data_IF_898944975043
#
_entry.id   IF_898944975043
#
_cell.length_a   1.000
_cell.length_b   1.000
_cell.length_c   1.000
_cell.angle_alpha   90.00
_cell.angle_beta   90.00
_cell.angle_gamma   90.00
#
_symmetry.space_group_name_H-M   'P 1'
#
loop_
_entity.id
_entity.type
_entity.pdbx_description
1 polymer ?
#
# COMPACT_ATOMS: atom_id res chain seq x y z
N UNK A 1 1.79 -88.06 20.05
CA UNK A 1 1.68 -87.01 19.18
C UNK A 1 1.93 -85.29 19.71
N UNK A 2 3.14 -84.96 19.16
CA UNK A 2 3.62 -83.88 19.82
C UNK A 2 2.72 -82.88 18.57
N UNK A 3 2.23 -81.79 19.80
CA UNK A 3 1.19 -80.28 19.26
C UNK A 3 2.56 -79.63 19.22
N UNK A 4 2.85 -79.32 18.03
CA UNK A 4 4.20 -78.78 17.19
C UNK A 4 2.89 -76.98 17.24
N UNK A 5 3.75 -76.88 18.20
CA UNK A 5 3.55 -75.19 19.06
C UNK A 5 3.73 -74.10 17.95
N UNK A 6 2.75 -74.40 16.50
CA UNK A 6 3.24 -73.05 15.68
C UNK A 6 3.54 -71.35 16.28
N UNK A 7 4.61 -71.05 15.72
CA UNK A 7 4.59 -69.64 16.26
C UNK A 7 3.28 -68.64 15.61
N UNK A 8 2.85 -68.02 16.33
CA UNK A 8 1.63 -67.35 16.04
C UNK A 8 2.01 -66.08 15.34
N UNK A 9 3.15 -65.84 15.82
CA UNK A 9 3.96 -64.16 15.17
C UNK A 9 5.44 -64.31 14.73
N UNK A 10 6.02 -63.36 13.57
CA UNK A 10 6.95 -63.31 13.28
C UNK A 10 7.77 -62.23 14.36
N UNK A 11 8.72 -62.71 14.35
CA UNK A 11 9.89 -61.17 15.49
C UNK A 11 10.43 -61.45 14.01
N UNK A 12 10.50 -59.82 13.88
CA UNK A 12 12.32 -59.08 13.56
C UNK A 12 12.85 -58.39 14.22
N UNK A 13 14.05 -58.04 14.37
CA UNK A 13 14.93 -56.82 15.25
C UNK A 13 15.65 -55.91 14.02
N UNK A 14 15.21 -54.90 14.47
CA UNK A 14 15.85 -53.76 14.07
C UNK A 14 16.73 -52.74 14.44
N UNK A 15 17.85 -52.18 14.64
CA UNK A 15 18.67 -50.97 15.02
C UNK A 15 17.98 -49.86 15.14
N UNK A 16 18.04 -49.18 15.81
CA UNK A 16 17.75 -47.17 15.70
C UNK A 16 18.75 -46.59 16.87
N UNK A 17 19.27 -45.53 15.85
CA UNK A 17 20.07 -44.67 16.58
C UNK A 17 19.34 -43.15 16.84
N UNK A 18 18.90 -43.11 18.12
CA UNK A 18 18.70 -41.94 18.95
C UNK A 18 18.78 -41.44 20.29
N UNK A 19 19.11 -40.11 20.62
CA UNK A 19 19.64 -39.83 22.36
C UNK A 19 20.93 -40.24 22.48
N UNK A 20 21.83 -39.97 21.10
CA UNK A 20 23.10 -40.46 21.37
C UNK A 20 23.67 -42.17 21.76
N UNK A 21 22.44 -43.13 21.62
CA UNK A 21 22.77 -44.11 22.01
C UNK A 21 22.15 -45.19 20.87
N UNK A 22 22.58 -46.67 20.59
CA UNK A 22 21.79 -47.36 19.87
C UNK A 22 21.02 -48.14 20.79
N UNK A 23 20.11 -48.56 19.75
CA UNK A 23 18.48 -49.38 20.53
C UNK A 23 18.62 -50.32 19.44
N UNK A 24 18.08 -51.63 20.40
CA UNK A 24 17.55 -53.26 19.69
C UNK A 24 15.74 -53.06 19.47
N UNK A 25 15.39 -52.80 18.66
CA UNK A 25 13.54 -53.33 18.83
C UNK A 25 13.63 -54.41 18.43
N UNK A 26 12.87 -54.92 19.23
CA UNK A 26 11.97 -55.99 18.95
C UNK A 26 10.25 -56.25 18.59
N UNK A 27 10.22 -56.60 17.26
CA UNK A 27 9.48 -56.06 16.78
C UNK A 27 8.58 -57.76 15.55
N UNK A 28 7.14 -57.21 16.36
CA UNK A 28 6.02 -58.17 15.86
C UNK A 28 5.14 -58.29 14.93
N UNK A 29 5.07 -59.34 14.06
CA UNK A 29 3.83 -59.52 13.35
C UNK A 29 2.36 -60.53 13.34
N UNK A 30 1.78 -60.23 13.31
CA UNK A 30 0.84 -61.81 13.35
C UNK A 30 0.84 -62.16 11.75
N UNK A 31 1.15 -64.06 11.85
CA UNK A 31 1.50 -65.11 10.68
C UNK A 31 -0.27 -65.03 10.29
N UNK A 32 -1.45 -64.45 10.78
CA UNK A 32 -2.56 -64.41 10.44
C UNK A 32 -2.87 -63.29 9.52
N UNK A 33 -2.07 -62.38 9.86
CA UNK A 33 -2.19 -61.07 8.90
C UNK A 33 -1.18 -60.32 8.69
N UNK A 34 -0.02 -60.77 8.11
CA UNK A 34 0.97 -60.78 7.27
C UNK A 34 1.14 -59.35 5.95
N UNK A 35 -0.15 -58.63 5.98
CA UNK A 35 -0.13 -57.47 5.06
C UNK A 35 -0.24 -56.10 6.47
N UNK A 36 -0.27 -56.46 7.70
CA UNK A 36 -0.03 -55.61 8.66
C UNK A 36 1.60 -55.16 8.84
N UNK A 37 1.63 -53.79 9.01
CA UNK A 37 2.85 -53.42 9.51
C UNK A 37 3.87 -54.04 10.89
N UNK A 38 5.31 -54.17 10.92
CA UNK A 38 5.59 -55.02 12.18
C UNK A 38 5.30 -53.86 13.39
N UNK A 39 5.09 -54.26 14.57
CA UNK A 39 4.82 -52.91 15.58
C UNK A 39 5.37 -53.38 16.63
N UNK A 40 6.10 -52.60 18.01
CA UNK A 40 6.77 -52.65 18.49
C UNK A 40 6.59 -53.09 19.38
N UNK A 41 7.46 -54.80 20.12
CA UNK A 41 6.90 -55.31 20.99
C UNK A 41 8.18 -54.65 22.57
N UNK A 42 9.50 -54.62 22.03
CA UNK A 42 10.11 -54.63 22.92
C UNK A 42 11.17 -53.85 22.64
N UNK A 43 11.83 -52.81 23.41
CA UNK A 43 13.22 -52.36 23.23
C UNK A 43 14.46 -52.41 24.38
N UNK A 44 15.76 -53.05 23.70
CA UNK A 44 16.32 -53.10 24.47
C UNK A 44 18.18 -52.10 24.23
N UNK A 45 18.73 -52.20 25.42
CA UNK A 45 20.46 -51.35 24.86
C UNK A 45 20.80 -52.30 24.42
N UNK A 46 22.22 -51.69 24.36
CA UNK A 46 23.14 -52.40 23.28
C UNK A 46 23.49 -53.55 23.87
N UNK A 47 23.79 -53.82 25.04
CA UNK A 47 24.12 -55.19 25.98
C UNK A 47 22.83 -56.02 26.49
N UNK A 48 21.62 -56.20 25.11
CA UNK A 48 20.54 -56.74 25.38
C UNK A 48 19.47 -56.71 26.68
N UNK A 49 19.88 -54.99 27.45
CA UNK A 49 19.21 -55.18 28.89
C UNK A 49 17.73 -54.49 28.08
N UNK A 50 16.62 -54.96 28.74
CA UNK A 50 14.88 -54.49 28.16
C UNK A 50 14.81 -53.46 28.98
N UNK A 51 15.12 -52.33 27.91
CA UNK A 51 14.60 -51.06 28.49
C UNK A 51 12.79 -50.21 28.52
N UNK A 52 12.19 -51.21 27.52
CA UNK A 52 10.94 -51.19 27.21
C UNK A 52 10.22 -52.48 27.05
N UNK A 53 8.73 -52.33 27.38
CA UNK A 53 8.01 -53.62 26.65
C UNK A 53 6.69 -53.17 26.74
N UNK A 54 6.19 -53.61 25.48
CA UNK A 54 4.65 -53.26 25.39
C UNK A 54 3.94 -53.74 26.51
N UNK A 55 3.92 -54.94 26.72
CA UNK A 55 3.29 -55.80 27.97
C UNK A 55 3.29 -55.36 29.53
N UNK A 56 3.96 -54.33 29.68
CA UNK A 56 4.17 -53.35 31.00
C UNK A 56 3.15 -52.05 30.72
N UNK A 57 2.91 -51.78 29.18
CA UNK A 57 2.14 -50.18 29.63
C UNK A 57 0.67 -50.70 29.52
N UNK A 58 0.40 -51.91 29.76
CA UNK A 58 -1.18 -52.18 30.26
C UNK A 58 -2.06 -51.61 29.20
N UNK A 59 -1.79 -51.24 27.92
CA UNK A 59 -2.21 -50.90 26.93
C UNK A 59 -3.12 -51.11 25.64
N UNK A 60 -4.40 -51.10 25.70
CA UNK A 60 -5.45 -51.73 24.63
C UNK A 60 -5.21 -51.15 23.30
N UNK A 61 -3.80 -51.45 22.50
CA UNK A 61 -3.65 -51.20 21.17
C UNK A 61 -2.68 -51.79 20.69
N UNK A 62 -1.55 -50.78 19.77
CA UNK A 62 -0.25 -51.39 19.21
C UNK A 62 0.79 -50.36 19.53
N UNK A 63 1.90 -50.74 19.72
CA UNK A 63 2.82 -49.84 20.02
C UNK A 63 3.73 -49.74 18.68
N UNK A 64 3.67 -48.38 17.85
CA UNK A 64 4.03 -48.37 16.61
C UNK A 64 5.38 -46.90 16.38
N UNK A 65 6.49 -47.68 15.64
CA UNK A 65 7.49 -47.04 15.48
C UNK A 65 7.21 -45.55 14.79
N UNK A 66 7.67 -44.29 15.26
CA UNK A 66 7.04 -42.87 15.05
C UNK A 66 8.44 -42.03 14.74
N UNK A 67 8.18 -41.12 13.68
CA UNK A 67 9.17 -39.94 13.79
C UNK A 67 8.09 -38.60 13.85
N UNK A 68 8.58 -38.42 15.45
CA UNK A 68 8.44 -37.06 16.00
C UNK A 68 9.21 -35.78 15.66
N UNK A 69 9.35 -35.16 14.46
CA UNK A 69 10.64 -34.50 13.85
C UNK A 69 11.66 -35.55 13.79
N UNK A 70 12.68 -34.63 13.93
CA UNK A 70 13.90 -35.63 14.26
C UNK A 70 14.15 -36.67 15.55
N UNK A 71 13.38 -37.06 16.33
CA UNK A 71 13.20 -37.52 17.50
C UNK A 71 12.26 -38.67 17.34
N UNK A 72 13.12 -40.17 17.44
CA UNK A 72 12.05 -41.51 17.03
C UNK A 72 11.30 -41.61 18.50
N UNK A 73 10.05 -41.75 18.34
CA UNK A 73 9.26 -42.50 19.57
C UNK A 73 8.58 -43.39 19.25
N UNK A 74 8.12 -44.57 20.24
CA UNK A 74 6.93 -45.65 20.43
C UNK A 74 5.66 -44.48 20.22
N UNK A 75 4.83 -44.62 19.45
CA UNK A 75 3.63 -44.28 19.78
C UNK A 75 2.43 -45.41 20.06
N UNK A 76 2.05 -45.35 21.58
CA UNK A 76 1.14 -46.26 21.34
C UNK A 76 -0.46 -45.71 20.68
N UNK A 77 -0.86 -46.90 20.26
CA UNK A 77 -2.15 -46.30 19.34
C UNK A 77 -3.16 -47.46 19.59
N UNK A 78 -4.77 -46.87 19.61
CA UNK A 78 -5.57 -47.99 19.52
C UNK A 78 -5.91 -48.63 18.47
N UNK A 79 -6.27 -49.77 18.63
CA UNK A 79 -6.29 -50.51 17.75
C UNK A 79 -6.92 -50.07 16.00
N UNK A 80 -6.94 -50.71 14.86
CA UNK A 80 -7.41 -50.47 13.75
C UNK A 80 -6.96 -49.05 13.09
N UNK A 81 -7.61 -49.05 11.49
CA UNK A 81 -7.05 -48.05 10.74
C UNK A 81 -7.02 -46.43 11.43
N UNK A 82 -8.36 -46.51 12.18
CA UNK A 82 -8.55 -44.43 12.92
C UNK A 82 -8.17 -44.77 14.76
N UNK A 83 -7.47 -45.51 14.56
CA UNK A 83 -6.80 -45.75 15.79
C UNK A 83 -6.13 -44.49 16.44
N UNK A 84 -6.31 -43.73 17.21
CA UNK A 84 -5.73 -42.51 17.53
C UNK A 84 -4.31 -42.71 18.55
N UNK A 85 -3.50 -41.86 18.54
CA UNK A 85 -2.13 -41.92 19.11
C UNK A 85 -2.60 -41.10 20.68
N UNK A 86 -2.85 -41.95 21.65
CA UNK A 86 -2.54 -42.01 23.38
C UNK A 86 -1.61 -41.54 24.06
N UNK A 87 -0.30 -42.03 23.60
CA UNK A 87 0.83 -42.35 24.53
C UNK A 87 2.30 -42.11 23.43
N UNK A 88 2.83 -41.19 23.91
CA UNK A 88 4.32 -41.81 22.71
C UNK A 88 5.12 -41.99 24.50
N UNK A 89 6.06 -42.41 23.75
CA UNK A 89 7.38 -43.38 25.09
C UNK A 89 8.53 -42.58 23.25
N UNK A 90 9.47 -41.56 23.89
CA UNK A 90 10.52 -40.80 23.59
C UNK A 90 11.53 -42.04 23.91
N UNK A 91 12.75 -41.74 22.85
CA UNK A 91 13.90 -42.87 22.91
C UNK A 91 14.76 -42.09 24.23
N UNK A 92 14.48 -40.78 23.82
CA UNK A 92 15.30 -40.47 25.03
C UNK A 92 15.03 -40.59 26.78
N UNK A 93 14.10 -40.89 26.90
CA UNK A 93 13.30 -41.01 28.22
C UNK A 93 13.87 -42.49 27.88
N UNK A 94 13.98 -43.26 27.25
CA UNK A 94 14.54 -44.49 27.23
C UNK A 94 15.96 -45.03 27.64
N UNK A 95 17.16 -43.89 27.01
CA UNK A 95 18.25 -43.70 27.81
C UNK A 95 19.02 -43.38 28.72
N UNK A 96 17.22 -43.23 29.80
CA UNK A 96 17.93 -42.67 30.94
C UNK A 96 18.22 -41.07 31.24
N UNK A 97 17.44 -40.44 29.73
CA UNK A 97 18.09 -38.60 29.75
C UNK A 97 16.39 -38.06 30.47
N UNK A 98 16.46 -36.75 30.84
CA UNK A 98 15.65 -35.97 32.01
C UNK A 98 14.33 -36.53 31.64
N UNK A 99 13.52 -36.45 32.65
CA UNK A 99 11.73 -36.42 32.77
C UNK A 99 11.45 -35.21 31.44
N UNK A 100 11.18 -35.82 30.63
CA UNK A 100 10.03 -35.16 29.49
C UNK A 100 9.07 -34.09 30.49
N UNK A 101 9.12 -33.04 29.69
CA UNK A 101 7.95 -32.32 30.46
C UNK A 101 6.29 -31.94 29.78
N UNK A 102 5.64 -31.41 30.60
CA UNK A 102 4.26 -32.47 29.44
C UNK A 102 3.91 -31.67 28.36
N UNK A 103 4.20 -30.28 27.76
CA UNK A 103 4.68 -29.53 26.95
C UNK A 103 5.26 -30.13 25.11
N UNK A 104 6.44 -30.82 25.98
CA UNK A 104 7.04 -31.50 24.98
C UNK A 104 6.53 -33.37 24.99
N UNK A 105 5.98 -33.61 25.83
CA UNK A 105 4.93 -34.76 25.72
C UNK A 105 4.17 -34.74 24.33
N UNK A 106 3.19 -33.18 24.22
CA UNK A 106 2.41 -33.12 23.64
C UNK A 106 2.77 -32.48 22.23
N UNK A 107 3.94 -31.61 21.79
CA UNK A 107 4.75 -31.68 20.94
C UNK A 107 4.82 -33.02 20.37
N UNK A 108 5.67 -33.94 20.97
CA UNK A 108 5.99 -35.13 20.28
C UNK A 108 4.71 -36.51 19.93
N UNK A 109 3.92 -35.97 21.00
CA UNK A 109 2.65 -36.62 20.33
C UNK A 109 1.56 -36.12 19.08
N UNK A 110 1.44 -35.37 18.98
CA UNK A 110 1.47 -34.61 17.91
C UNK A 110 1.73 -34.68 16.59
N UNK A 111 3.70 -34.40 16.56
CA UNK A 111 4.31 -34.75 15.80
C UNK A 111 3.91 -36.39 15.25
N UNK A 112 4.10 -37.21 16.43
CA UNK A 112 3.49 -38.31 16.09
C UNK A 112 2.21 -39.05 15.40
N UNK A 113 1.33 -38.35 15.64
CA UNK A 113 0.34 -38.59 15.20
C UNK A 113 0.09 -38.01 13.83
N UNK A 114 0.94 -36.65 13.28
CA UNK A 114 0.93 -36.32 11.84
C UNK A 114 1.51 -37.20 11.27
N UNK A 115 3.01 -37.94 11.48
CA UNK A 115 3.80 -38.65 10.88
C UNK A 115 2.93 -40.11 10.29
N UNK A 116 2.30 -40.94 11.03
CA UNK A 116 1.31 -41.54 10.98
C UNK A 116 -0.27 -41.57 10.54
N UNK A 117 -0.31 -40.12 10.50
CA UNK A 117 -1.88 -39.66 9.56
C UNK A 117 -2.80 -40.06 10.43
N UNK A 118 -2.68 -40.03 11.59
CA UNK A 118 -3.92 -40.56 12.26
C UNK A 118 -4.09 -39.03 13.33
N UNK A 119 -5.27 -38.89 14.39
CA UNK A 119 -5.74 -38.31 15.55
C UNK A 119 -4.35 -37.84 16.58
N UNK A 120 -4.08 -36.97 17.17
CA UNK A 120 -3.88 -37.02 18.42
C UNK A 120 -5.10 -36.86 19.36
N UNK A 121 -4.87 -37.96 20.49
CA UNK A 121 -5.59 -37.91 21.65
C UNK A 121 -5.17 -37.54 23.04
N UNK A 122 -5.49 -36.19 23.49
CA UNK A 122 -4.97 -35.49 24.38
C UNK A 122 -5.69 -35.63 25.56
N UNK A 123 -5.09 -36.04 26.66
CA UNK A 123 -5.65 -36.06 28.07
C UNK A 123 -6.16 -34.52 28.53
N UNK A 124 -7.34 -34.48 29.52
CA UNK A 124 -7.58 -33.32 29.47
C UNK A 124 -6.54 -32.23 30.29
N UNK A 125 -5.45 -32.95 31.61
CA UNK A 125 -4.46 -32.32 31.65
C UNK A 125 -3.51 -31.08 30.75
N UNK A 126 -3.44 -32.10 29.69
CA UNK A 126 -2.55 -32.03 27.94
C UNK A 126 -3.59 -30.73 27.28
N UNK A 127 -4.73 -31.11 27.10
CA UNK A 127 -5.73 -29.99 26.88
C UNK A 127 -5.53 -28.52 27.28
N UNK A 128 -5.83 -28.41 28.76
CA UNK A 128 -5.88 -27.63 29.43
C UNK A 128 -3.92 -26.50 28.90
N UNK A 129 -3.11 -26.99 28.79
CA UNK A 129 -1.73 -27.16 28.95
C UNK A 129 -2.07 -26.13 27.30
N UNK A 130 -2.38 -27.45 26.38
CA UNK A 130 -2.32 -26.68 24.61
C UNK A 130 -3.40 -25.60 24.96
N UNK A 131 -4.42 -25.68 25.67
CA UNK A 131 -5.22 -24.07 25.23
C UNK A 131 -4.86 -22.89 26.02
N UNK A 132 -3.48 -22.87 26.89
CA UNK A 132 -2.98 -21.94 27.90
C UNK A 132 -2.04 -21.55 26.39
N UNK A 133 -1.56 -22.28 26.13
CA UNK A 133 -0.11 -21.97 25.41
C UNK A 133 -0.85 -20.94 24.24
N UNK A 134 -1.97 -21.41 23.70
CA UNK A 134 -2.34 -20.78 22.15
C UNK A 134 -2.85 -19.60 22.75
N UNK A 135 -3.13 -19.36 24.20
CA UNK A 135 -3.84 -18.23 24.09
C UNK A 135 -2.92 -17.21 24.56
N UNK A 136 -1.41 -17.13 24.89
CA UNK A 136 -0.17 -16.39 25.21
C UNK A 136 0.26 -16.72 23.91
N UNK A 137 0.16 -17.43 23.04
CA UNK A 137 1.01 -16.61 21.54
C UNK A 137 -0.17 -16.08 20.72
N UNK A 138 -1.66 -16.18 20.87
CA UNK A 138 -2.23 -14.80 20.66
C UNK A 138 -2.14 -14.10 21.42
N UNK A 139 -2.26 -13.58 23.05
CA UNK A 139 -2.05 -12.87 23.58
C UNK A 139 -0.32 -11.77 22.86
N UNK A 140 0.63 -12.65 22.60
CA UNK A 140 1.90 -11.90 22.37
C UNK A 140 1.79 -11.44 20.62
N UNK A 141 1.28 -11.72 19.91
CA UNK A 141 0.72 -11.70 18.73
C UNK A 141 0.10 -10.65 19.01
N UNK A 142 -1.11 -10.24 19.35
CA UNK A 142 -1.93 -9.24 19.89
C UNK A 142 -0.87 -7.97 20.37
N UNK A 143 -0.29 -8.01 21.22
CA UNK A 143 0.56 -6.90 21.70
C UNK A 143 2.01 -6.64 20.78
N UNK A 144 2.51 -7.65 20.08
CA UNK A 144 3.39 -7.32 19.06
C UNK A 144 3.10 -6.34 18.04
N UNK A 145 1.88 -6.82 17.87
CA UNK A 145 1.13 -5.97 16.60
C UNK A 145 0.82 -4.68 17.46
N UNK A 146 0.16 -4.67 18.01
CA UNK A 146 -0.01 -3.28 18.91
C UNK A 146 0.96 -2.09 19.06
N UNK A 147 2.31 -2.97 19.57
CA UNK A 147 3.65 -2.38 19.69
C UNK A 147 4.04 -1.68 18.54
N UNK A 148 3.96 -2.49 17.13
CA UNK A 148 4.48 -1.81 16.12
C UNK A 148 3.55 -0.69 15.68
N UNK A 149 1.82 -0.67 15.91
CA UNK A 149 1.14 0.23 15.30
C UNK A 149 1.69 1.28 16.01
N UNK A 150 1.87 1.67 17.51
CA UNK A 150 2.50 2.96 17.92
C UNK A 150 3.51 3.15 17.42
N UNK A 151 4.29 3.10 17.06
CA UNK A 151 5.51 3.02 16.81
C UNK A 151 5.07 3.88 15.32
N UNK A 152 4.52 2.84 14.19
CA UNK A 152 3.96 3.70 12.98
C UNK A 152 3.20 5.17 13.17
N UNK A 153 2.34 5.16 13.99
CA UNK A 153 2.01 6.05 14.06
C UNK A 153 2.50 7.24 15.17
N UNK A 154 3.28 7.17 15.54
CA UNK A 154 4.34 8.21 16.30
C UNK A 154 5.15 8.67 14.86
N UNK A 155 5.82 7.83 14.23
CA UNK A 155 6.80 7.99 12.98
C UNK A 155 5.59 8.72 11.87
N UNK A 156 4.28 8.83 11.69
CA UNK A 156 3.50 9.26 10.92
C UNK A 156 3.63 10.86 11.68
N UNK A 157 3.66 10.90 12.63
CA UNK A 157 3.35 12.34 13.40
C UNK A 157 3.99 13.13 13.45
N UNK A 158 5.64 12.43 13.63
CA UNK A 158 6.72 13.45 13.34
C UNK A 158 6.70 13.73 11.79
N UNK A 159 6.29 12.67 11.06
CA UNK A 159 6.27 13.27 9.47
C UNK A 159 5.38 14.03 9.41
N UNK A 160 4.43 14.31 9.91
CA UNK A 160 3.79 15.15 9.59
C UNK A 160 3.44 16.57 10.20
N UNK A 161 4.53 16.81 11.60
CA UNK A 161 4.61 17.85 12.33
C UNK A 161 5.86 18.18 11.02
N UNK A 162 6.87 17.85 10.37
CA UNK A 162 7.59 18.39 10.14
C UNK A 162 7.25 18.80 8.89
N UNK A 163 6.57 18.01 8.25
CA UNK A 163 6.01 18.21 6.92
C UNK A 163 5.39 20.22 6.84
N UNK A 164 4.57 20.19 7.90
CA UNK A 164 3.90 21.01 8.07
C UNK A 164 4.82 22.89 8.68
N UNK A 165 5.64 22.08 9.58
CA UNK A 165 6.62 23.16 10.09
C UNK A 165 7.78 24.00 8.62
N UNK A 166 7.42 23.40 7.62
CA UNK A 166 7.90 24.40 6.43
C UNK A 166 7.41 25.37 6.31
N UNK A 167 8.52 26.65 5.85
CA UNK A 167 7.69 27.54 5.46
C UNK A 167 6.69 27.77 4.20
N UNK A 168 6.74 28.62 4.21
CA UNK A 168 5.49 28.91 2.76
C UNK A 168 6.34 29.50 1.78
N UNK A 169 6.28 28.60 0.39
CA UNK A 169 6.45 29.48 -0.62
C UNK A 169 5.81 29.97 -1.61
N UNK A 170 6.18 31.03 -2.37
CA UNK A 170 5.45 31.76 -3.38
C UNK A 170 5.61 31.27 -4.78
N UNK A 171 4.54 30.86 -5.29
CA UNK A 171 5.11 30.52 -7.10
C UNK A 171 3.86 31.30 -7.76
N UNK A 172 3.96 31.05 -9.17
CA UNK A 172 2.76 31.79 -10.04
C UNK A 172 2.45 30.99 -11.29
N UNK A 173 0.96 30.97 -11.71
CA UNK A 173 -0.06 30.22 -12.62
C UNK A 173 0.96 30.89 -13.85
N UNK A 174 0.41 30.13 -14.68
CA UNK A 174 0.91 30.29 -16.41
C UNK A 174 0.03 31.59 -16.57
N UNK A 175 -0.56 32.86 -16.17
CA UNK A 175 -1.14 33.79 -16.20
C UNK A 175 -0.93 34.68 -15.49
N UNK A 176 0.47 34.33 -14.73
CA UNK A 176 1.04 34.94 -13.44
C UNK A 176 0.49 35.74 -12.57
N UNK A 177 -0.39 35.18 -11.95
CA UNK A 177 -1.06 34.92 -10.72
C UNK A 177 -0.32 34.67 -9.31
N UNK A 178 -0.06 35.09 -8.72
CA UNK A 178 0.54 34.96 -7.76
C UNK A 178 -0.18 33.32 -6.62
N UNK A 179 0.17 32.17 -6.20
CA UNK A 179 -0.08 31.59 -5.53
C UNK A 179 0.69 31.22 -4.20
N UNK A 180 0.21 30.61 -3.07
CA UNK A 180 1.41 30.50 -2.09
C UNK A 180 0.57 28.84 -1.17
N UNK A 181 1.60 27.97 -1.01
CA UNK A 181 1.29 26.65 -0.03
C UNK A 181 2.65 26.60 0.30
N UNK A 182 2.57 25.38 1.24
CA UNK A 182 3.17 24.26 1.55
C UNK A 182 4.46 23.59 1.04
N UNK A 183 5.46 23.98 0.84
CA UNK A 183 6.31 22.94 -0.27
C UNK A 183 6.39 21.21 0.00
N UNK A 184 5.56 20.32 -1.09
CA UNK A 184 5.21 19.42 -0.44
C UNK A 184 5.62 18.18 -1.82
N UNK A 185 6.25 17.29 -1.28
CA UNK A 185 6.12 15.90 -2.52
C UNK A 185 5.03 15.22 -2.62
N UNK A 186 4.68 15.09 -3.65
CA UNK A 186 3.55 14.15 -4.60
C UNK A 186 2.90 13.35 -3.72
N UNK A 187 3.98 12.45 -2.81
CA UNK A 187 3.31 11.40 -1.55
C UNK A 187 3.01 12.14 0.02
N UNK A 188 3.33 13.48 -0.14
CA UNK A 188 2.84 13.84 1.02
C UNK A 188 1.61 14.65 1.73
N UNK A 189 1.35 15.62 0.46
CA UNK A 189 -0.32 16.34 0.58
C UNK A 189 -1.11 15.91 1.17
N UNK A 190 -1.50 14.15 0.85
CA UNK A 190 -2.79 13.67 1.04
C UNK A 190 -2.58 13.51 3.32
N UNK A 191 -1.70 13.95 3.53
CA UNK A 191 -1.64 13.84 5.26
C UNK A 191 -1.89 15.16 5.29
N UNK A 192 -2.11 16.24 4.99
CA UNK A 192 -2.08 17.80 5.07
C UNK A 192 -3.68 17.55 5.65
N UNK A 193 -3.94 18.34 6.92
CA UNK A 193 -5.25 18.74 7.02
C UNK A 193 -6.44 19.22 6.01
N UNK A 194 -7.58 19.12 6.40
CA UNK A 194 -8.49 20.00 5.50
C UNK A 194 -8.20 21.66 5.32
N UNK A 195 -8.16 21.73 3.70
CA UNK A 195 -7.78 23.48 4.02
C UNK A 195 -6.64 24.24 3.80
N UNK A 196 -5.26 23.30 3.78
CA UNK A 196 -4.05 23.44 3.68
C UNK A 196 -3.99 23.42 2.32
N UNK A 197 -3.02 25.15 1.83
CA UNK A 197 -2.16 25.32 0.64
C UNK A 197 -1.58 24.47 0.45
N UNK A 198 -0.94 23.50 -0.34
CA UNK A 198 0.02 22.74 -0.72
C UNK A 198 0.65 23.37 -2.24
N UNK A 199 2.36 23.25 -2.18
CA UNK A 199 2.41 23.14 -3.53
C UNK A 199 3.43 22.30 -3.77
N UNK A 200 3.04 21.24 -4.72
CA UNK A 200 3.89 20.28 -5.25
C UNK A 200 5.21 20.61 -5.37
N UNK A 201 6.53 20.06 -5.31
CA UNK A 201 7.70 20.37 -5.54
C UNK A 201 8.20 18.78 -5.96
N UNK A 202 9.08 18.89 -7.34
CA UNK A 202 9.78 17.77 -7.55
C UNK A 202 10.79 17.11 -6.47
N UNK A 203 11.05 18.05 -5.98
CA UNK A 203 12.39 17.69 -4.73
C UNK A 203 12.39 18.30 -3.73
N UNK A 204 12.60 17.59 -2.23
CA UNK A 204 13.57 18.63 -1.25
C UNK A 204 14.53 18.33 -0.73
N UNK A 205 15.96 18.78 -0.70
CA UNK A 205 17.22 18.29 -0.50
C UNK A 205 16.78 18.70 1.81
N UNK A 206 18.32 18.15 1.69
CA UNK A 206 17.76 17.65 3.03
C UNK A 206 18.58 19.00 4.14
N UNK A 207 18.51 20.47 3.34
CA UNK A 207 18.80 21.43 4.08
C UNK A 207 17.44 22.36 3.79
N UNK A 208 16.82 21.55 3.29
CA UNK A 208 15.52 22.62 3.25
C UNK A 208 15.88 23.26 2.06
N UNK A 209 16.58 22.44 0.95
CA UNK A 209 16.59 23.51 -0.90
C UNK A 209 15.19 22.86 -0.87
N UNK A 210 14.03 23.58 -1.90
CA UNK A 210 13.16 23.64 -2.19
C UNK A 210 13.07 23.19 -3.89
N UNK A 211 13.18 22.27 -4.75
CA UNK A 211 13.30 22.03 -6.01
C UNK A 211 11.97 22.26 -6.80
N UNK A 212 11.50 22.41 -8.11
CA UNK A 212 10.78 23.19 -8.63
C UNK A 212 9.82 22.97 -8.77
N UNK A 213 8.85 24.30 -8.47
CA UNK A 213 6.95 23.99 -7.90
C UNK A 213 6.71 23.57 -9.74
N UNK A 214 5.27 22.44 -9.32
CA UNK A 214 4.79 21.70 -10.46
C UNK A 214 2.72 22.22 -10.38
N UNK A 215 2.47 21.80 -9.11
CA UNK A 215 1.43 22.47 -9.04
C UNK A 215 0.93 22.93 -7.49
N UNK A 216 -0.07 23.76 -7.37
CA UNK A 216 -0.76 24.58 -6.21
C UNK A 216 -1.82 23.88 -6.58
N UNK A 217 -2.39 24.07 -5.15
CA UNK A 217 -3.84 23.37 -4.49
C UNK A 217 -4.16 23.45 -3.59
N UNK A 218 -5.34 23.84 -2.98
CA UNK A 218 -5.90 23.59 -1.27
C UNK A 218 -6.33 21.70 -1.28
N UNK A 219 -5.89 21.50 0.10
CA UNK A 219 -6.19 20.01 0.71
C UNK A 219 -8.15 19.91 0.70
N UNK A 220 -8.88 19.43 -0.08
CA UNK A 220 -10.24 19.06 0.49
C UNK A 220 -9.74 17.55 0.77
N UNK A 221 -10.75 17.30 2.20
CA UNK A 221 -11.58 16.50 2.58
C UNK A 221 -12.56 16.13 2.98
N UNK A 222 -13.60 15.29 2.61
CA UNK A 222 -14.29 15.01 2.71
C UNK A 222 -14.71 14.10 4.00
N UNK A 223 -15.76 13.69 4.48
CA UNK A 223 -15.93 12.61 5.57
C UNK A 223 -15.92 11.45 5.27
N UNK A 224 -15.29 10.24 5.49
CA UNK A 224 -15.21 9.01 4.71
C UNK A 224 -14.65 8.70 2.77
N UNK A 225 -14.18 10.03 2.62
CA UNK A 225 -13.60 10.27 1.07
C UNK A 225 -11.79 10.36 1.31
N UNK A 226 -11.52 9.94 0.17
CA UNK A 226 -10.03 10.10 0.45
C UNK A 226 -9.37 11.70 -0.66
N UNK A 227 -8.94 11.98 0.35
CA UNK A 227 -7.96 13.59 0.02
C UNK A 227 -8.18 13.95 -1.46
N UNK A 228 -8.89 15.24 -1.49
CA UNK A 228 -8.66 15.55 -3.08
C UNK A 228 -8.03 17.12 -3.01
N UNK A 229 -7.84 17.31 -4.56
CA UNK A 229 -7.03 18.71 -5.32
C UNK A 229 -7.92 19.34 -5.21
N UNK A 230 -8.25 20.53 -4.82
CA UNK A 230 -9.17 21.74 -5.16
C UNK A 230 -8.48 23.05 -5.39
N UNK A 231 -9.01 23.61 -6.28
CA UNK A 231 -8.59 25.14 -7.22
C UNK A 231 -7.20 24.50 -7.87
N UNK A 232 -7.13 23.57 -8.18
CA UNK A 232 -5.34 23.42 -8.41
C UNK A 232 -5.15 24.17 -10.17
N UNK A 233 -4.02 24.05 -9.97
CA UNK A 233 -3.50 25.22 -10.66
C UNK A 233 -1.61 24.31 -11.02
N UNK A 234 -1.16 24.62 -12.23
CA UNK A 234 0.45 24.44 -12.66
C UNK A 234 0.76 25.58 -11.97
N UNK A 235 1.99 25.50 -11.58
CA UNK A 235 2.72 26.90 -11.13
C UNK A 235 4.29 26.73 -11.46
N UNK A 236 4.74 27.68 -11.71
CA UNK A 236 5.93 27.96 -11.80
C UNK A 236 7.25 29.29 -10.80
N UNK A 237 8.28 28.55 -10.59
CA UNK A 237 8.65 29.65 -9.54
C UNK A 237 9.16 30.59 -9.65
N UNK A 238 9.48 31.51 -10.85
CA UNK A 238 9.01 33.14 -11.46
C UNK A 238 8.33 33.45 -12.29
N UNK A 239 7.23 34.63 -12.07
CA UNK A 239 6.48 35.30 -12.57
C UNK A 239 6.86 34.81 -14.28
N UNK A 240 5.25 33.89 -14.99
CA UNK A 240 5.56 34.05 -16.61
C UNK A 240 6.07 35.46 -17.20
N UNK A 241 6.80 35.97 -17.81
CA UNK A 241 7.46 36.99 -18.77
C UNK A 241 5.85 36.52 -19.83
N UNK A 242 4.97 37.74 -19.62
CA UNK A 242 3.93 37.84 -20.84
C UNK A 242 4.97 38.19 -21.80
N UNK A 243 4.66 37.12 -22.93
CA UNK A 243 5.05 37.88 -23.65
C UNK A 243 4.27 38.87 -24.38
N UNK A 244 5.55 40.37 -24.33
CA UNK A 244 4.56 41.41 -24.85
C UNK A 244 4.29 41.11 -26.12
N UNK A 245 3.06 41.23 -26.76
CA UNK A 245 2.23 40.89 -27.97
C UNK A 245 2.95 41.84 -29.45
N UNK A 246 3.84 41.56 -29.14
CA UNK A 246 4.32 41.65 -30.90
C UNK A 246 3.35 42.14 -32.17
N UNK A 247 2.35 42.15 -31.94
CA UNK A 247 1.00 42.64 -32.32
C UNK A 247 1.69 44.20 -32.86
N UNK A 248 2.00 44.36 -34.48
CA UNK A 248 2.45 45.48 -35.18
C UNK A 248 1.20 46.30 -35.38
N UNK A 249 1.79 47.32 -33.99
CA UNK A 249 0.16 48.50 -33.70
C UNK A 249 0.10 48.82 -34.96
N UNK A 250 -1.44 48.83 -35.57
CA UNK A 250 -1.88 49.20 -36.78
C UNK A 250 -2.19 50.47 -36.81
N UNK A 251 -1.38 51.05 -37.11
CA UNK A 251 -1.13 52.76 -36.89
C UNK A 251 -2.30 53.46 -38.11
N UNK A 252 -3.04 54.22 -37.99
CA UNK A 252 -3.93 54.94 -38.90
C UNK A 252 -3.18 55.30 -39.83
N UNK A 253 -4.09 55.56 -40.92
CA UNK A 253 -3.25 56.22 -42.08
C UNK A 253 -3.45 58.28 -41.54
N UNK A 254 -4.34 58.30 -41.16
CA UNK A 254 -4.37 60.27 -40.66
C UNK A 254 -5.65 60.27 -40.01
N UNK A 255 -5.66 61.17 -39.17
CA UNK A 255 -6.93 61.46 -38.63
C UNK A 255 -7.73 62.74 -39.46
N UNK A 256 -9.15 62.91 -39.31
CA UNK A 256 -9.95 64.32 -39.96
C UNK A 256 -10.76 64.49 -38.03
N UNK A 257 -11.48 65.74 -38.45
CA UNK A 257 -12.06 66.43 -37.51
C UNK A 257 -13.57 65.94 -37.88
N UNK A 258 -14.83 65.66 -37.27
CA UNK A 258 -15.83 65.67 -36.94
C UNK A 258 -16.59 66.43 -36.10
N UNK A 259 -17.70 67.18 -36.68
CA UNK A 259 -18.73 67.81 -35.53
C UNK A 259 -19.85 66.98 -35.31
N UNK A 260 -20.13 66.94 -34.00
CA UNK A 260 -20.95 66.25 -33.25
C UNK A 260 -21.61 66.62 -31.60
N UNK A 261 -22.79 67.50 -31.95
CA UNK A 261 -23.57 67.60 -30.41
C UNK A 261 -22.49 68.75 -30.24
N UNK A 262 -22.22 69.61 -31.22
CA UNK A 262 -21.75 71.40 -30.84
C UNK A 262 -20.36 70.96 -30.90
N UNK A 263 -19.57 69.73 -30.72
CA UNK A 263 -18.20 69.72 -30.25
C UNK A 263 -17.28 68.88 -31.74
N UNK A 264 -16.50 69.18 -31.29
CA UNK A 264 -15.39 68.71 -33.19
C UNK A 264 -14.52 67.77 -32.03
N UNK A 265 -15.16 66.32 -32.96
CA UNK A 265 -13.99 64.99 -32.41
C UNK A 265 -12.85 64.17 -33.51
N UNK A 266 -11.80 64.10 -33.24
CA UNK A 266 -11.17 63.06 -33.60
C UNK A 266 -11.64 61.94 -33.57
N UNK A 267 -11.26 62.07 -35.53
CA UNK A 267 -11.14 60.82 -35.92
C UNK A 267 -10.17 59.86 -37.04
N UNK A 268 -9.81 58.97 -36.24
CA UNK A 268 -8.93 57.81 -36.64
C UNK A 268 -9.28 57.19 -38.19
N UNK A 269 -8.36 57.67 -38.85
CA UNK A 269 -8.92 56.86 -40.41
C UNK A 269 -8.12 55.78 -40.76
N UNK A 270 -8.45 54.54 -41.14
CA UNK A 270 -7.78 53.06 -41.94
C UNK A 270 -8.34 52.84 -42.79
N UNK A 271 -7.64 52.21 -43.32
CA UNK A 271 -7.47 51.35 -44.81
C UNK A 271 -8.92 51.22 -45.29
N UNK A 272 -9.08 50.25 -44.23
CA UNK A 272 -10.10 49.11 -44.66
C UNK A 272 -10.83 48.84 -42.88
N UNK A 273 -11.93 48.46 -43.30
CA UNK A 273 -12.70 47.91 -41.58
C UNK A 273 -12.57 46.68 -40.94
N UNK A 274 -11.35 45.71 -41.93
CA UNK A 274 -10.46 44.76 -41.11
C UNK A 274 -9.10 45.36 -40.21
N UNK A 275 -8.90 46.65 -40.78
CA UNK A 275 -7.25 47.15 -40.69
C UNK A 275 -8.02 47.67 -39.18
N UNK A 276 -9.60 48.48 -38.83
CA UNK A 276 -10.25 48.72 -37.33
C UNK A 276 -10.30 47.43 -36.42
N UNK A 277 -10.37 46.62 -37.25
CA UNK A 277 -10.75 45.29 -36.08
C UNK A 277 -9.75 44.66 -35.77
N UNK A 278 -8.40 44.97 -36.73
CA UNK A 278 -7.18 44.46 -36.33
C UNK A 278 -6.79 45.55 -35.10
N UNK A 279 -6.90 47.10 -35.44
CA UNK A 279 -6.53 48.01 -34.10
C UNK A 279 -7.03 47.72 -32.51
N UNK A 280 -8.85 47.63 -33.30
CA UNK A 280 -8.93 46.84 -31.82
C UNK A 280 -8.93 45.66 -31.12
N UNK A 281 -8.47 44.61 -32.06
CA UNK A 281 -7.94 43.50 -31.36
C UNK A 281 -6.05 44.17 -30.80
N UNK A 282 -5.61 44.86 -31.31
CA UNK A 282 -4.55 45.30 -30.80
C UNK A 282 -4.69 46.44 -29.70
N UNK A 283 -5.73 46.36 -29.28
CA UNK A 283 -5.60 47.49 -27.72
C UNK A 283 -6.25 48.86 -28.11
N UNK A 284 -6.79 49.25 -29.59
CA UNK A 284 -7.31 51.02 -29.74
C UNK A 284 -8.34 50.97 -28.37
N UNK A 285 -8.03 52.25 -27.35
CA UNK A 285 -8.61 52.82 -26.70
C UNK A 285 -10.44 52.69 -27.30
N UNK A 286 -10.99 52.19 -26.06
CA UNK A 286 -12.61 52.16 -26.25
C UNK A 286 -12.68 53.84 -26.00
N UNK A 287 -14.24 53.70 -26.76
CA UNK A 287 -14.50 55.22 -26.86
C UNK A 287 -13.40 56.01 -28.12
N UNK A 288 -12.95 55.61 -28.86
CA UNK A 288 -11.97 55.83 -29.84
C UNK A 288 -13.20 56.05 -31.12
N UNK A 289 -13.17 57.71 -31.89
CA UNK A 289 -14.23 57.35 -33.56
C UNK A 289 -13.32 57.21 -34.10
N UNK A 290 -13.57 56.34 -35.42
CA UNK A 290 -13.15 55.77 -36.03
C UNK A 290 -13.61 56.07 -37.78
N UNK A 291 -12.74 55.67 -38.46
CA UNK A 291 -13.59 55.69 -39.89
C UNK A 291 -12.67 54.70 -41.13
N UNK A 292 -13.04 54.10 -42.16
CA UNK A 292 -12.46 54.34 -43.21
C UNK A 292 -12.27 55.15 -44.37
N UNK A 293 -10.95 55.33 -45.10
CA UNK A 293 -10.63 56.16 -45.05
C UNK A 293 -11.28 56.24 -46.56
N UNK A 294 -12.35 57.51 -47.32
CA UNK A 294 -13.02 57.39 -48.14
C UNK A 294 -14.12 58.39 -47.69
N UNK A 295 -14.85 59.07 -48.61
CA UNK A 295 -16.06 59.65 -48.53
C UNK A 295 -16.78 58.69 -49.39
N UNK A 296 -18.51 59.27 -49.45
CA UNK A 296 -19.25 58.88 -50.34
C UNK A 296 -19.85 60.02 -51.58
N UNK A 297 -20.37 59.65 -52.04
CA UNK A 297 -21.09 60.66 -53.09
C UNK A 297 -21.55 62.16 -52.69
N UNK A 298 -21.74 61.43 -51.58
CA UNK A 298 -22.06 62.98 -51.10
C UNK A 298 -20.65 64.09 -50.05
N UNK A 299 -19.78 63.37 -50.37
CA UNK A 299 -19.40 64.22 -49.38
C UNK A 299 -18.80 63.69 -47.90
N UNK A 300 -19.50 62.73 -47.47
CA UNK A 300 -19.91 62.22 -45.91
C UNK A 300 -18.79 61.13 -45.97
N UNK A 301 -18.76 60.80 -44.58
CA UNK A 301 -17.59 59.47 -44.33
C UNK A 301 -18.38 58.89 -43.31
N UNK A 302 -18.62 57.29 -43.25
CA UNK A 302 -18.86 56.46 -42.49
C UNK A 302 -18.40 56.44 -41.15
N UNK A 303 -18.98 56.85 -40.17
CA UNK A 303 -17.69 56.86 -38.46
C UNK A 303 -18.34 56.19 -37.70
N UNK A 304 -17.76 55.20 -36.89
CA UNK A 304 -17.75 54.08 -35.68
C UNK A 304 -17.32 54.75 -34.46
N UNK A 305 -18.02 54.31 -33.45
CA UNK A 305 -17.48 53.99 -31.86
C UNK A 305 -16.88 52.84 -31.39
N UNK A 306 -15.94 52.81 -31.64
CA UNK A 306 -15.01 51.13 -30.81
C UNK A 306 -15.50 51.34 -29.25
N UNK A 307 -16.25 49.83 -29.19
CA UNK A 307 -15.88 49.93 -28.03
C UNK A 307 -15.28 48.27 -27.35
N UNK A 308 -15.75 48.01 -26.38
CA UNK A 308 -14.49 46.56 -25.72
C UNK A 308 -15.42 45.50 -26.96
N UNK A 309 -16.28 44.94 -26.95
CA UNK A 309 -17.00 44.22 -26.91
C UNK A 309 -17.64 44.25 -28.69
N UNK A 310 -17.71 46.07 -29.58
CA UNK A 310 -18.64 45.67 -30.34
C UNK A 310 -18.02 47.22 -31.08
N UNK A 311 -17.94 47.06 -32.53
CA UNK A 311 -18.12 48.56 -33.14
C UNK A 311 -19.41 48.90 -33.78
N UNK A 312 -19.52 50.42 -32.97
CA UNK A 312 -21.19 50.74 -33.54
C UNK A 312 -21.17 51.45 -34.42
N UNK A 313 -21.89 51.80 -35.32
CA UNK A 313 -22.01 52.69 -36.75
C UNK A 313 -22.65 53.81 -36.11
N UNK A 314 -22.22 55.26 -35.83
CA UNK A 314 -22.56 56.62 -35.63
C UNK A 314 -23.21 56.73 -36.66
N UNK A 315 -23.07 56.86 -37.72
CA UNK A 315 -23.70 57.51 -39.06
C UNK A 315 -22.74 58.44 -39.90
N UNK A 316 -23.37 59.05 -41.25
CA UNK A 316 -22.56 59.08 -41.78
C UNK A 316 -22.12 61.03 -41.78
N UNK A 317 -21.33 61.44 -41.60
CA UNK A 317 -20.71 62.82 -41.23
C UNK A 317 -19.71 63.61 -41.95
N UNK A 318 -19.93 64.95 -42.83
CA UNK A 318 -19.06 65.83 -43.07
C UNK A 318 -17.88 66.57 -42.36
N UNK A 319 -16.36 65.48 -43.33
CA UNK A 319 -15.38 66.07 -42.53
C UNK A 319 -15.15 67.54 -42.20
N UNK A 320 -14.19 67.94 -41.41
CA UNK A 320 -14.10 69.19 -40.98
C UNK A 320 -12.71 69.45 -42.01
N UNK A 321 -12.73 70.06 -42.90
CA UNK A 321 -11.66 70.26 -44.02
C UNK A 321 -10.40 70.67 -42.73
N UNK A 322 -9.11 69.96 -43.49
CA UNK A 322 -8.01 70.51 -42.51
C UNK A 322 -7.02 70.98 -43.75
#
# INVERSE_FOLDING_TARGET
>A
MAILDTPTHEVERGTIQAAGAVFTLEMIRSTKFNHLPFVVAKVLDPKDKILWTFRQESFFGVGVLAMAGDNPVIALTGSGRCGKVERVIPFSKLAGSQQIGLRETIRLKRAAADYLGRECHLSSTEEKIALADKARLRAEQEAAQAAAAEVRAAARELRVRTMLARGQITCFTADGQKRYGIPLLESEWPSCSNGVHVVVVDSIGAKGEIGTPIESFKVTKERGRNPSKGFAAFVTAERPKTAVSTAVAVRPIGSTFIEMDNAAFEVQLYGSMDKIREARTAGLNEGTYVAVKGVDASGKMLVYSVHTDKINTLGKFTPLST
#
